data_IF_465971804190
#
_entry.id   IF_465971804190
#
_cell.length_a   1.000
_cell.length_b   1.000
_cell.length_c   1.000
_cell.angle_alpha   90.00
_cell.angle_beta   90.00
_cell.angle_gamma   90.00
#
_symmetry.space_group_name_H-M   'P 1'
#
loop_
_entity.id
_entity.type
_entity.pdbx_description
1 polymer ?
#
# COMPACT_ATOMS: atom_id res chain seq x y z
N UNK A 1 -7.57 47.76 6.25
CA UNK A 1 -6.91 47.68 7.64
C UNK A 1 -6.14 48.90 8.21
N UNK A 2 -5.75 50.08 7.28
CA UNK A 2 -5.41 51.40 7.76
C UNK A 2 -6.78 52.07 8.19
N UNK A 3 -7.38 52.14 7.35
CA UNK A 3 -9.31 52.90 7.55
C UNK A 3 -9.81 52.57 8.74
N UNK A 4 -9.58 51.01 9.46
CA UNK A 4 -10.09 49.91 10.04
C UNK A 4 -9.98 50.69 11.34
N UNK A 5 -7.87 50.94 11.76
CA UNK A 5 -7.09 50.52 12.76
C UNK A 5 -6.77 52.18 12.58
N UNK A 6 -7.14 53.55 11.74
CA UNK A 6 -6.97 54.74 12.62
C UNK A 6 -5.77 54.99 12.01
N UNK A 7 -4.45 54.10 11.13
CA UNK A 7 -3.71 54.67 10.76
C UNK A 7 -3.43 55.46 9.42
N UNK A 8 -2.20 56.27 9.50
CA UNK A 8 -1.94 56.87 7.93
C UNK A 8 -0.65 56.11 7.88
N UNK A 9 -0.48 56.03 6.01
CA UNK A 9 0.72 55.48 5.89
C UNK A 9 0.64 54.38 4.71
N UNK A 10 1.56 53.99 3.65
CA UNK A 10 1.17 52.92 2.61
C UNK A 10 1.38 51.71 3.73
N UNK A 11 0.38 50.65 2.72
CA UNK A 11 0.47 49.23 3.72
C UNK A 11 1.46 48.27 3.37
N UNK A 12 1.66 48.87 1.88
CA UNK A 12 3.08 47.68 1.30
C UNK A 12 4.30 48.65 1.19
N UNK A 13 5.61 48.18 1.43
CA UNK A 13 7.00 48.06 0.97
C UNK A 13 6.98 49.52 -0.30
N UNK A 14 7.93 49.96 -0.10
CA UNK A 14 8.08 51.04 -1.56
C UNK A 14 8.52 50.10 -2.67
N UNK A 15 8.38 49.00 -2.37
CA UNK A 15 9.21 47.76 -3.95
C UNK A 15 8.04 47.34 -4.32
N UNK A 16 8.04 47.66 -5.69
CA UNK A 16 7.01 47.13 -6.94
C UNK A 16 7.46 46.09 -7.74
N UNK A 17 7.03 45.05 -7.37
CA UNK A 17 7.35 43.79 -8.06
C UNK A 17 6.68 43.38 -9.63
N UNK A 18 6.40 44.67 -10.19
CA UNK A 18 5.43 44.49 -11.48
C UNK A 18 6.29 43.74 -12.67
N UNK A 19 6.93 42.32 -12.57
CA UNK A 19 7.45 42.03 -13.42
C UNK A 19 6.87 40.49 -13.65
N UNK A 20 7.01 40.08 -14.86
CA UNK A 20 6.43 38.80 -15.17
C UNK A 20 7.04 37.53 -14.27
N UNK A 21 6.37 36.64 -13.54
CA UNK A 21 7.03 35.30 -13.40
C UNK A 21 7.64 35.06 -13.70
N UNK A 22 8.95 34.30 -13.74
CA UNK A 22 9.38 33.86 -14.95
C UNK A 22 10.19 32.58 -14.58
N UNK A 23 10.16 31.95 -13.29
CA UNK A 23 10.24 30.65 -12.44
C UNK A 23 9.75 30.18 -11.27
N UNK A 24 9.35 28.81 -10.97
CA UNK A 24 8.89 28.43 -9.96
C UNK A 24 9.57 29.01 -8.91
N UNK A 25 10.63 29.25 -8.64
CA UNK A 25 11.48 29.70 -7.77
C UNK A 25 11.14 31.26 -7.24
N UNK A 26 10.92 31.82 -8.80
CA UNK A 26 10.33 33.53 -8.57
C UNK A 26 9.10 33.44 -8.14
N UNK A 27 8.24 32.80 -8.71
CA UNK A 27 6.73 32.32 -7.69
C UNK A 27 7.03 32.25 -6.32
N UNK A 28 7.78 31.43 -5.71
CA UNK A 28 7.69 31.23 -4.32
C UNK A 28 8.36 32.13 -3.66
N UNK A 29 9.35 32.94 -4.06
CA UNK A 29 9.82 33.83 -3.52
C UNK A 29 8.72 35.43 -3.47
N UNK A 30 7.76 35.45 -4.52
CA UNK A 30 7.23 36.61 -3.94
C UNK A 30 5.61 36.19 -3.49
N UNK A 31 5.34 34.95 -3.45
CA UNK A 31 4.61 34.16 -2.47
C UNK A 31 5.25 34.45 -1.01
N UNK A 32 6.44 33.63 -0.82
CA UNK A 32 7.03 34.31 1.01
C UNK A 32 6.49 35.96 0.90
N UNK A 33 7.14 36.70 0.38
CA UNK A 33 7.50 38.44 0.52
C UNK A 33 5.86 38.87 0.67
N UNK A 34 4.86 37.81 -0.11
CA UNK A 34 3.52 38.85 0.27
C UNK A 34 3.09 37.99 1.52
N UNK A 35 3.24 36.62 1.83
CA UNK A 35 2.67 36.69 3.03
C UNK A 35 3.82 37.51 4.61
N UNK A 36 4.86 37.38 3.73
CA UNK A 36 5.88 38.25 5.48
C UNK A 36 5.58 39.42 5.27
N UNK A 37 5.64 40.17 4.42
CA UNK A 37 5.27 42.10 4.44
C UNK A 37 4.22 42.63 5.59
N UNK A 38 2.77 41.80 5.68
CA UNK A 38 2.57 42.45 7.02
C UNK A 38 2.71 41.97 8.27
N UNK A 39 3.63 41.30 8.37
CA UNK A 39 4.47 40.82 9.33
C UNK A 39 5.15 41.62 9.79
N UNK A 40 6.16 41.91 8.91
CA UNK A 40 7.52 42.88 8.21
C UNK A 40 7.01 44.44 9.31
N UNK A 41 5.94 44.81 8.27
CA UNK A 41 5.28 45.46 8.54
C UNK A 41 4.36 46.10 10.26
N UNK A 42 4.46 45.30 10.81
CA UNK A 42 4.10 44.43 12.23
C UNK A 42 2.29 45.10 12.75
N UNK A 43 1.91 44.77 11.30
CA UNK A 43 -0.10 44.53 10.79
C UNK A 43 -0.85 43.61 11.47
N UNK A 44 0.33 42.24 11.64
CA UNK A 44 -0.23 41.38 12.21
C UNK A 44 0.84 40.99 12.85
N UNK A 45 0.37 39.65 13.87
CA UNK A 45 1.80 38.80 14.47
C UNK A 45 2.33 38.37 14.05
N UNK A 46 3.69 37.85 13.84
CA UNK A 46 4.34 36.54 13.13
C UNK A 46 3.48 34.94 13.91
N UNK A 47 2.93 34.59 12.24
CA UNK A 47 2.63 32.98 12.51
C UNK A 47 0.74 33.67 12.49
N UNK A 48 0.44 34.66 12.63
CA UNK A 48 -1.01 34.74 12.49
C UNK A 48 -1.41 34.07 11.30
N UNK A 49 -2.20 33.17 11.23
CA UNK A 49 -3.19 32.22 10.42
C UNK A 49 -3.61 33.43 9.36
N UNK A 50 -3.66 33.04 7.91
CA UNK A 50 -4.35 34.03 6.90
C UNK A 50 -5.46 33.26 6.44
N UNK A 51 -6.60 32.97 6.51
CA UNK A 51 -7.91 31.88 6.61
C UNK A 51 -8.32 32.23 5.24
N UNK A 52 -7.99 32.98 4.47
CA UNK A 52 -7.81 33.57 3.02
C UNK A 52 -7.10 33.64 2.13
N UNK A 53 -5.61 33.04 2.49
CA UNK A 53 -4.65 32.82 1.59
C UNK A 53 -4.25 31.62 1.88
N UNK A 54 -4.33 30.62 0.11
CA UNK A 54 -3.97 29.32 0.12
C UNK A 54 -2.52 29.49 -0.12
N UNK A 55 -2.12 28.29 1.23
CA UNK A 55 -0.81 28.11 1.11
C UNK A 55 -0.42 26.86 1.10
N UNK A 56 0.46 25.93 0.72
CA UNK A 56 0.54 24.69 0.49
C UNK A 56 0.01 23.88 2.21
N UNK A 57 0.92 24.68 3.28
CA UNK A 57 0.20 24.13 4.09
C UNK A 57 -1.62 23.61 4.64
N UNK A 58 -2.08 25.08 3.98
CA UNK A 58 -3.48 25.21 4.12
C UNK A 58 -4.19 23.71 3.53
N UNK A 59 -3.72 23.16 2.18
CA UNK A 59 -3.89 22.33 2.16
C UNK A 59 -3.99 20.72 2.81
N UNK A 60 -3.07 21.14 3.58
CA UNK A 60 -2.97 19.98 4.71
C UNK A 60 -3.69 20.26 5.58
N UNK A 61 -3.73 21.59 6.02
CA UNK A 61 -5.33 21.90 7.06
C UNK A 61 -6.84 21.47 6.87
N UNK A 62 -7.13 21.42 5.37
CA UNK A 62 -8.25 21.27 4.94
C UNK A 62 -8.63 19.82 4.77
N UNK A 63 -7.26 18.84 5.06
CA UNK A 63 -8.11 17.67 6.04
C UNK A 63 -9.25 17.77 7.05
N UNK A 64 -10.60 18.54 6.39
CA UNK A 64 -11.62 18.51 7.39
C UNK A 64 -12.14 16.64 7.77
N UNK A 65 -11.57 16.14 8.83
CA UNK A 65 -12.02 15.17 10.20
C UNK A 65 -12.01 13.92 9.00
N UNK A 66 -10.89 13.29 8.15
CA UNK A 66 -11.02 12.23 7.26
C UNK A 66 -11.18 11.09 9.41
N UNK A 67 -11.50 10.00 8.98
CA UNK A 67 -11.82 8.72 9.80
C UNK A 67 -10.93 8.85 10.90
N UNK A 68 -9.81 9.22 11.11
CA UNK A 68 -8.92 9.77 12.38
C UNK A 68 -9.44 9.58 13.59
N UNK A 69 -10.75 10.72 13.79
CA UNK A 69 -11.56 11.09 14.46
C UNK A 69 -12.06 9.95 15.10
N UNK A 70 -13.07 9.02 14.01
CA UNK A 70 -13.84 8.07 13.79
C UNK A 70 -13.29 7.02 14.59
N UNK A 71 -12.10 6.84 14.41
CA UNK A 71 -11.13 5.61 14.91
C UNK A 71 -11.75 4.73 15.42
N UNK A 72 -12.68 3.77 15.90
CA UNK A 72 -12.89 2.84 16.34
C UNK A 72 -12.13 2.45 17.62
N UNK A 73 -11.90 2.13 18.83
CA UNK A 73 -11.16 2.01 19.53
C UNK A 73 -10.86 0.62 19.52
N UNK A 74 -9.88 -0.51 19.49
CA UNK A 74 -9.86 -1.88 18.99
C UNK A 74 -9.81 -2.04 20.40
N UNK A 75 -10.79 -2.65 20.77
CA UNK A 75 -10.92 -3.21 22.36
C UNK A 75 -10.34 -4.60 22.12
N UNK A 76 -10.01 -5.44 21.31
CA UNK A 76 -9.45 -7.04 21.34
C UNK A 76 -8.08 -6.76 20.57
N UNK A 77 -7.29 -6.74 21.76
CA UNK A 77 -5.86 -6.92 21.67
C UNK A 77 -5.27 -7.98 20.74
N UNK A 78 -4.73 -7.95 19.44
CA UNK A 78 -4.48 -9.33 18.48
C UNK A 78 -3.94 -10.33 19.33
N UNK A 79 -3.84 -11.65 18.92
CA UNK A 79 -2.67 -12.58 19.46
C UNK A 79 -1.09 -12.19 19.76
N UNK A 80 -0.05 -12.32 20.81
CA UNK A 80 1.01 -11.96 20.94
C UNK A 80 2.00 -12.31 19.96
N UNK A 81 1.60 -13.62 19.15
CA UNK A 81 2.40 -14.44 18.71
C UNK A 81 2.94 -14.56 17.01
N UNK A 82 4.00 -13.99 16.55
CA UNK A 82 4.25 -14.44 14.78
C UNK A 82 3.64 -15.38 14.70
N UNK A 83 3.06 -15.83 14.31
CA UNK A 83 2.45 -17.23 14.04
C UNK A 83 3.13 -17.79 12.40
N UNK A 84 3.79 -18.68 12.37
CA UNK A 84 4.51 -19.66 11.48
C UNK A 84 3.09 -20.25 10.71
N UNK A 85 2.68 -20.49 9.94
CA UNK A 85 1.88 -21.56 9.14
C UNK A 85 2.56 -22.21 8.10
N UNK A 86 2.77 -23.78 8.41
CA UNK A 86 2.80 -24.75 7.39
C UNK A 86 0.94 -25.53 7.06
N UNK A 87 0.78 -25.07 5.92
CA UNK A 87 -0.63 -25.51 5.62
C UNK A 87 -0.50 -26.48 4.31
N UNK A 88 -1.78 -27.64 4.32
CA UNK A 88 -1.76 -28.53 3.39
C UNK A 88 -1.71 -27.58 1.86
N UNK A 89 -1.19 -27.76 0.74
CA UNK A 89 -2.34 -27.69 -0.29
C UNK A 89 -3.86 -27.94 -0.57
N UNK A 90 -4.25 -28.98 0.00
CA UNK A 90 -5.54 -29.47 -0.17
C UNK A 90 -6.13 -28.31 0.65
N UNK A 91 -6.04 -27.82 1.12
CA UNK A 91 -6.53 -26.82 2.55
C UNK A 91 -6.51 -25.60 1.42
N UNK A 92 -5.28 -25.01 0.79
CA UNK A 92 -5.44 -23.76 -0.44
C UNK A 92 -6.17 -23.76 -1.48
N UNK A 93 -6.69 -25.06 -1.93
CA UNK A 93 -7.40 -25.47 -3.29
C UNK A 93 -8.80 -24.56 -2.79
N UNK A 94 -9.74 -25.06 -1.94
CA UNK A 94 -10.41 -24.62 -1.32
C UNK A 94 -10.96 -22.88 -1.73
N UNK A 95 -9.73 -22.12 -1.48
CA UNK A 95 -9.58 -20.91 -1.60
C UNK A 95 -8.80 -20.59 -2.97
N UNK A 96 -9.32 -21.03 -3.61
CA UNK A 96 -8.66 -20.41 -4.95
C UNK A 96 -9.96 -19.61 -5.69
N UNK A 97 -9.40 -18.56 -6.22
CA UNK A 97 -10.33 -18.20 -7.28
C UNK A 97 -9.35 -18.01 -8.32
N UNK A 98 -10.30 -19.05 -9.10
CA UNK A 98 -10.41 -19.27 -10.79
C UNK A 98 -10.14 -18.38 -11.55
N UNK A 99 -11.15 -17.01 -11.90
CA UNK A 99 -11.35 -16.28 -12.81
C UNK A 99 -10.05 -15.72 -12.92
N UNK A 100 -9.09 -15.11 -12.15
CA UNK A 100 -7.62 -14.94 -12.52
C UNK A 100 -7.20 -15.30 -13.25
N UNK A 101 -6.84 -17.47 -12.79
CA UNK A 101 -6.34 -18.42 -13.69
C UNK A 101 -6.90 -18.38 -15.08
N UNK A 102 -8.16 -17.94 -15.30
CA UNK A 102 -8.58 -18.00 -16.92
C UNK A 102 -8.07 -16.77 -17.39
N UNK A 103 -7.69 -15.12 -16.85
CA UNK A 103 -6.96 -14.19 -17.32
C UNK A 103 -5.43 -14.53 -17.80
N UNK A 104 -4.52 -15.02 -17.35
CA UNK A 104 -3.33 -15.84 -17.44
C UNK A 104 -3.47 -16.44 -18.96
N UNK A 105 -4.05 -17.59 -19.22
CA UNK A 105 -5.16 -17.91 -20.61
C UNK A 105 -5.24 -17.11 -21.62
N UNK A 106 -5.46 -15.70 -20.86
CA UNK A 106 -6.27 -14.92 -22.24
C UNK A 106 -7.62 -15.08 -22.17
N UNK A 107 -8.04 -15.47 -21.22
CA UNK A 107 -9.50 -16.41 -20.99
C UNK A 107 -10.48 -15.01 -20.28
N UNK A 108 -11.40 -14.26 -20.88
CA UNK A 108 -11.79 -13.17 -19.84
C UNK A 108 -13.08 -13.85 -19.90
N UNK A 109 -13.43 -13.93 -18.53
CA UNK A 109 -14.76 -14.45 -17.58
C UNK A 109 -14.35 -14.32 -16.63
N UNK A 110 -15.65 -14.56 -15.65
CA UNK A 110 -16.30 -15.05 -14.39
C UNK A 110 -16.11 -16.80 -13.93
N UNK A 111 -15.33 -17.06 -13.48
CA UNK A 111 -15.40 -18.76 -12.77
C UNK A 111 -17.16 -18.63 -12.37
N UNK A 112 -17.80 -19.87 -12.24
CA UNK A 112 -17.45 -20.47 -13.26
C UNK A 112 -18.20 -20.19 -14.74
N UNK A 113 -19.10 -19.18 -14.55
CA UNK A 113 -19.78 -18.86 -15.93
C UNK A 113 -18.91 -18.78 -16.93
N UNK A 114 -18.30 -18.38 -17.09
CA UNK A 114 -17.13 -18.01 -18.35
C UNK A 114 -17.08 -19.88 -18.76
N UNK A 115 -17.56 -20.78 -18.30
CA UNK A 115 -17.88 -22.09 -19.19
C UNK A 115 -19.01 -21.95 -20.09
N UNK A 116 -20.23 -21.29 -20.10
CA UNK A 116 -21.21 -21.27 -20.85
C UNK A 116 -20.93 -20.15 -21.76
N UNK A 117 -20.07 -19.69 -22.06
CA UNK A 117 -19.52 -18.89 -22.76
C UNK A 117 -19.58 -19.15 -24.18
N UNK A 118 -20.05 -18.90 -25.21
CA UNK A 118 -20.53 -19.72 -26.38
C UNK A 118 -19.28 -19.62 -27.67
N UNK A 119 -18.31 -18.57 -27.30
CA UNK A 119 -16.69 -18.47 -27.82
C UNK A 119 -15.71 -19.07 -27.41
N UNK A 120 -15.50 -19.26 -26.28
CA UNK A 120 -14.41 -19.22 -24.88
C UNK A 120 -14.86 -20.34 -24.19
N UNK A 121 -15.95 -20.88 -24.22
CA UNK A 121 -16.13 -21.98 -23.14
C UNK A 121 -15.66 -23.17 -23.13
N UNK A 122 -15.54 -23.67 -24.58
CA UNK A 122 -14.42 -24.78 -24.63
C UNK A 122 -13.42 -24.85 -24.52
N UNK A 123 -12.94 -24.20 -24.74
CA UNK A 123 -11.25 -23.67 -24.32
C UNK A 123 -10.89 -23.78 -22.59
N UNK A 124 -12.31 -23.04 -22.33
CA UNK A 124 -11.82 -22.83 -20.45
C UNK A 124 -12.22 -24.48 -19.86
N UNK A 125 -12.79 -24.86 -20.50
CA UNK A 125 -13.46 -26.32 -19.41
C UNK A 125 -11.99 -27.37 -19.98
N UNK A 126 -11.41 -27.29 -21.19
CA UNK A 126 -10.25 -27.90 -21.17
C UNK A 126 -8.75 -27.24 -20.38
N UNK A 127 -8.86 -25.93 -20.75
CA UNK A 127 -7.17 -25.79 -19.49
C UNK A 127 -7.67 -25.99 -18.34
N UNK A 128 -8.92 -25.81 -18.03
CA UNK A 128 -9.61 -26.03 -16.48
C UNK A 128 -9.49 -27.49 -16.34
N UNK A 129 -9.53 -28.48 -17.16
CA UNK A 129 -9.32 -29.89 -16.69
C UNK A 129 -8.23 -30.32 -17.00
N UNK A 130 -6.97 -29.27 -17.39
CA UNK A 130 -5.30 -30.01 -17.38
C UNK A 130 -5.31 -29.24 -16.06
N UNK A 131 -5.59 -28.07 -15.58
CA UNK A 131 -5.41 -27.40 -14.36
C UNK A 131 -5.83 -28.45 -13.29
N UNK A 132 -6.60 -29.10 -13.28
CA UNK A 132 -6.73 -29.90 -12.08
C UNK A 132 -6.08 -31.27 -12.47
N UNK A 133 -5.72 -31.66 -13.36
CA UNK A 133 -5.42 -32.63 -13.38
C UNK A 133 -3.38 -32.70 -12.62
N UNK A 134 -3.10 -31.38 -13.25
CA UNK A 134 -1.96 -31.38 -12.93
C UNK A 134 -1.69 -31.01 -11.31
N UNK A 135 -2.72 -29.88 -10.93
CA UNK A 135 -2.97 -29.44 -9.28
C UNK A 135 -3.33 -30.63 -8.99
N UNK A 136 -3.89 -31.74 -8.83
CA UNK A 136 -4.39 -32.78 -8.26
C UNK A 136 -2.98 -33.72 -8.10
N UNK A 137 -1.95 -33.74 -9.37
CA UNK A 137 -0.80 -34.10 -8.62
C UNK A 137 0.21 -33.47 -8.04
N UNK A 138 0.55 -32.26 -7.89
CA UNK A 138 0.63 -31.40 -7.48
C UNK A 138 0.30 -31.64 -5.91
N UNK A 139 -0.91 -31.53 -5.29
CA UNK A 139 -1.15 -31.86 -4.24
C UNK A 139 -0.42 -33.65 -3.42
N UNK A 140 -1.26 -34.61 -4.37
CA UNK A 140 -0.89 -35.63 -4.32
C UNK A 140 0.61 -36.39 -3.93
N UNK A 141 1.48 -35.43 -5.02
CA UNK A 141 2.82 -36.02 -4.89
C UNK A 141 3.59 -34.45 -4.20
N UNK A 142 3.03 -34.27 -3.28
CA UNK A 142 3.70 -32.47 -2.01
C UNK A 142 4.24 -32.25 -3.50
N UNK A 143 4.60 -32.05 -4.60
CA UNK A 143 5.49 -31.29 -5.35
C UNK A 143 6.03 -29.76 -5.34
N UNK A 144 4.64 -29.29 -4.39
CA UNK A 144 5.12 -27.66 -4.22
C UNK A 144 4.86 -27.69 -2.65
N UNK A 145 5.23 -26.73 -1.78
CA UNK A 145 4.94 -26.61 -0.54
C UNK A 145 4.84 -24.73 -0.07
N UNK A 146 4.02 -25.00 0.99
CA UNK A 146 3.18 -23.46 1.10
C UNK A 146 3.76 -23.39 2.37
N UNK A 147 4.24 -21.98 2.55
CA UNK A 147 5.03 -21.64 4.02
C UNK A 147 4.24 -19.96 3.90
N UNK A 148 4.18 -19.54 5.04
CA UNK A 148 3.42 -18.46 5.43
C UNK A 148 4.16 -17.73 7.07
N UNK A 149 4.12 -16.64 7.02
CA UNK A 149 4.20 -16.08 8.97
C UNK A 149 3.20 -14.52 8.14
N UNK A 150 2.54 -14.48 9.80
CA UNK A 150 1.88 -13.35 10.44
C UNK A 150 1.93 -12.75 11.60
N UNK A 151 1.61 -11.89 11.74
CA UNK A 151 2.22 -10.54 13.15
C UNK A 151 1.58 -9.57 13.27
N UNK A 152 1.18 -9.36 14.49
CA UNK A 152 0.51 -8.19 14.97
C UNK A 152 1.56 -7.31 15.77
N UNK A 153 1.45 -5.81 15.62
CA UNK A 153 1.95 -4.98 16.52
C UNK A 153 1.29 -4.17 17.12
N UNK A 154 1.10 -3.32 18.36
CA UNK A 154 0.73 -2.15 18.68
C UNK A 154 1.10 -0.92 17.57
N UNK A 155 0.14 -0.46 17.83
CA UNK A 155 0.37 0.71 16.36
C UNK A 155 -0.15 2.00 16.71
N UNK A 156 0.09 3.17 16.13
CA UNK A 156 0.03 4.48 15.87
C UNK A 156 0.22 5.12 14.92
N UNK A 157 -0.83 6.00 14.44
CA UNK A 157 -0.77 6.93 13.12
C UNK A 157 -0.01 8.57 13.92
N UNK A 158 1.13 8.78 12.76
CA UNK A 158 2.19 10.25 12.96
C UNK A 158 1.87 10.84 11.52
N UNK A 159 1.18 11.89 11.58
CA UNK A 159 0.66 12.17 9.89
C UNK A 159 0.59 11.14 8.68
N UNK A 160 1.53 10.81 7.94
CA UNK A 160 1.40 10.11 7.12
C UNK A 160 1.62 8.54 7.19
N UNK A 161 2.38 8.25 8.43
CA UNK A 161 3.42 7.44 9.16
C UNK A 161 2.08 6.59 9.96
N UNK A 162 2.55 5.00 10.17
CA UNK A 162 2.02 4.61 11.05
C UNK A 162 3.47 4.05 12.05
N UNK A 163 3.63 4.25 13.23
CA UNK A 163 4.57 3.62 14.11
C UNK A 163 4.31 2.37 14.77
N UNK A 164 4.75 1.48 14.74
CA UNK A 164 5.09 0.15 15.33
C UNK A 164 5.39 -0.39 16.66
N UNK A 165 5.31 -0.71 17.69
CA UNK A 165 5.93 -0.98 18.96
C UNK A 165 6.02 -2.00 19.34
N UNK A 166 7.23 -2.60 19.92
CA UNK A 166 7.38 -3.57 20.52
C UNK A 166 6.67 -4.48 21.55
N UNK A 167 5.47 -3.16 22.37
CA UNK A 167 4.57 -3.52 23.15
C UNK A 167 3.40 -2.53 23.71
N UNK A 168 2.33 -3.24 24.01
CA UNK A 168 1.58 -2.31 24.57
C UNK A 168 2.01 -1.06 25.43
N UNK A 169 3.56 -1.02 26.19
CA UNK A 169 3.43 0.08 26.66
C UNK A 169 4.05 0.76 25.63
N UNK A 170 4.21 0.65 24.30
CA UNK A 170 4.34 1.82 23.29
C UNK A 170 5.69 2.74 23.61
N UNK A 171 6.89 2.08 24.31
CA UNK A 171 7.91 3.12 24.37
C UNK A 171 8.96 2.53 23.64
N UNK A 172 8.92 1.64 23.08
CA UNK A 172 9.89 1.34 21.76
C UNK A 172 9.56 1.00 20.71
N UNK A 173 9.87 2.07 19.20
CA UNK A 173 9.26 1.94 18.30
C UNK A 173 10.16 0.60 17.58
N UNK A 174 9.67 -0.27 17.30
CA UNK A 174 10.41 -1.64 16.34
C UNK A 174 10.46 -1.54 14.60
N UNK A 175 9.36 -0.52 14.04
CA UNK A 175 9.58 0.65 12.77
C UNK A 175 8.74 1.04 12.89
N UNK A 176 8.52 2.10 11.43
CA UNK A 176 7.71 3.05 11.11
C UNK A 176 7.57 2.74 9.38
N UNK A 177 6.34 2.30 9.31
CA UNK A 177 5.72 2.19 7.78
C UNK A 177 5.09 3.41 6.97
N UNK A 178 5.83 4.08 6.01
CA UNK A 178 5.53 5.17 5.19
C UNK A 178 4.31 5.12 4.49
N UNK A 179 3.23 5.95 4.32
CA UNK A 179 2.22 5.92 3.32
C UNK A 179 2.39 6.99 2.68
N UNK A 180 1.91 7.45 1.36
CA UNK A 180 1.83 8.30 0.44
C UNK A 180 -0.17 8.61 0.73
N UNK A 181 -0.26 9.64 0.39
CA UNK A 181 -1.70 10.44 0.57
C UNK A 181 -1.99 10.99 -0.84
N UNK A 182 -3.40 10.86 -1.52
CA UNK A 182 -4.02 11.29 -2.57
C UNK A 182 -3.57 12.90 -2.42
N UNK A 183 -3.28 13.37 -3.77
CA UNK A 183 -2.98 14.51 -3.71
C UNK A 183 -4.10 15.36 -5.21
N UNK A 184 -4.91 14.53 -5.37
CA UNK A 184 -6.23 14.83 -6.90
C UNK A 184 -6.95 16.04 -5.47
N UNK A 185 -7.88 17.10 -6.70
CA UNK A 185 -8.84 17.44 -6.33
C UNK A 185 -9.97 16.97 -5.77
N UNK A 186 -10.58 17.05 -4.75
CA UNK A 186 -12.19 16.03 -4.67
C UNK A 186 -12.82 17.45 -4.38
N UNK A 187 -14.58 16.79 -5.28
CA UNK A 187 -15.82 17.29 -4.48
C UNK A 187 -15.52 18.01 -3.06
N UNK A 188 -16.62 18.85 -2.84
CA UNK A 188 -16.61 19.10 -1.20
C UNK A 188 -17.36 17.62 -0.22
N UNK A 189 -16.98 17.61 0.93
CA UNK A 189 -16.71 16.70 2.00
C UNK A 189 -16.24 14.77 1.20
N UNK A 190 -15.43 15.09 0.44
CA UNK A 190 -14.82 13.99 0.26
C UNK A 190 -13.35 14.45 0.47
N UNK A 191 -12.49 13.55 1.54
CA UNK A 191 -11.29 13.31 1.58
C UNK A 191 -10.05 12.62 0.71
N UNK A 192 -9.07 13.02 0.65
CA UNK A 192 -7.68 12.58 0.16
C UNK A 192 -7.36 11.12 0.84
N UNK A 193 -7.32 10.03 0.92
CA UNK A 193 -6.90 8.96 1.74
C UNK A 193 -5.73 8.79 1.76
N UNK A 194 -5.33 7.94 3.17
CA UNK A 194 -3.90 7.71 3.35
C UNK A 194 -4.10 6.02 3.76
N UNK A 195 -3.63 5.69 4.02
CA UNK A 195 -3.66 4.24 4.73
C UNK A 195 -3.45 4.62 6.49
N UNK A 196 -2.33 5.46 6.54
CA UNK A 196 -2.62 5.94 7.92
C UNK A 196 -3.59 6.34 8.93
N UNK A 197 -4.28 6.93 8.08
CA UNK A 197 -5.99 7.52 8.45
C UNK A 197 -7.08 6.16 8.75
N UNK A 198 -6.33 4.98 8.53
CA UNK A 198 -7.30 3.63 9.46
C UNK A 198 -6.66 3.20 10.46
N UNK A 199 -5.51 3.98 11.32
CA UNK A 199 -4.70 3.42 12.38
C UNK A 199 -4.90 4.89 13.37
N UNK A 200 -5.02 4.77 14.33
CA UNK A 200 -5.48 5.67 15.50
C UNK A 200 -4.22 6.74 15.74
N UNK A 201 -4.91 8.03 15.53
CA UNK A 201 -3.33 8.86 15.68
C UNK A 201 -3.27 8.87 17.24
N UNK A 202 -1.53 8.85 17.49
CA UNK A 202 -0.97 9.01 18.84
C UNK A 202 -1.47 10.27 19.71
N UNK A 203 -1.88 11.18 19.35
CA UNK A 203 -2.13 12.33 20.32
C UNK A 203 -3.70 11.58 20.61
N UNK A 204 -4.40 10.82 19.74
CA UNK A 204 -5.92 10.71 20.81
C UNK A 204 -5.83 10.13 21.25
N UNK A 205 -4.36 9.52 22.17
CA UNK A 205 -4.75 8.29 22.91
C UNK A 205 -5.35 7.05 22.69
N UNK A 206 -5.47 6.53 21.76
CA UNK A 206 -6.29 5.65 21.96
C UNK A 206 -5.16 4.82 21.44
N UNK A 207 -5.45 3.20 21.67
CA UNK A 207 -4.54 1.84 21.43
C UNK A 207 -5.35 1.95 20.10
N UNK A 208 -4.53 1.18 19.29
CA UNK A 208 -5.10 0.72 17.94
C UNK A 208 -3.84 -0.36 17.53
N UNK A 209 -3.77 -1.39 16.51
CA UNK A 209 -2.57 -2.29 16.18
C UNK A 209 -2.89 -2.27 14.66
N UNK A 210 -1.70 -2.56 13.99
CA UNK A 210 -1.62 -2.89 12.87
C UNK A 210 -0.56 -4.47 12.39
N UNK A 211 -1.03 -5.45 11.34
CA UNK A 211 -0.90 -6.60 11.09
C UNK A 211 -0.06 -6.81 10.30
N UNK A 212 0.30 -7.70 9.46
CA UNK A 212 1.23 -8.03 8.87
C UNK A 212 1.46 -9.41 8.16
N UNK A 213 1.92 -9.85 6.88
CA UNK A 213 1.71 -10.90 6.52
C UNK A 213 2.85 -11.52 5.33
N UNK A 214 3.46 -12.51 5.29
CA UNK A 214 4.62 -12.75 4.03
C UNK A 214 3.64 -14.45 3.75
N UNK A 215 3.73 -14.93 2.99
CA UNK A 215 3.02 -15.96 2.37
C UNK A 215 3.59 -16.64 1.20
N UNK A 216 3.77 -17.65 0.71
CA UNK A 216 4.40 -17.98 -0.59
C UNK A 216 3.45 -19.77 -0.35
N UNK A 217 3.40 -20.04 -2.15
CA UNK A 217 2.95 -21.75 -2.18
C UNK A 217 4.34 -21.87 -3.40
N UNK A 218 4.76 -21.19 -3.88
CA UNK A 218 6.11 -21.41 -5.17
C UNK A 218 6.87 -22.58 -4.27
N UNK A 219 7.56 -22.93 -3.52
CA UNK A 219 8.48 -23.52 -2.96
C UNK A 219 8.55 -24.43 -4.10
N UNK A 220 9.52 -24.76 -4.37
CA UNK A 220 9.42 -26.19 -5.96
C UNK A 220 8.62 -25.90 -7.17
N UNK A 221 8.20 -24.43 -7.45
CA UNK A 221 7.61 -24.11 -8.79
C UNK A 221 8.43 -23.82 -9.91
N UNK A 222 9.40 -23.20 -9.54
CA UNK A 222 10.57 -23.11 -10.66
C UNK A 222 11.33 -24.56 -10.96
N UNK A 223 11.58 -25.52 -9.82
CA UNK A 223 12.33 -26.32 -10.28
C UNK A 223 10.99 -27.19 -10.87
N UNK A 224 9.92 -27.67 -10.33
CA UNK A 224 9.02 -28.24 -11.30
C UNK A 224 9.02 -27.44 -12.99
N UNK A 225 8.80 -26.75 -13.30
CA UNK A 225 8.52 -25.75 -14.39
C UNK A 225 9.98 -26.29 -14.93
N UNK A 226 10.81 -25.51 -14.37
CA UNK A 226 12.13 -26.21 -15.17
C UNK A 226 12.21 -28.04 -15.97
N UNK A 227 11.86 -28.27 -14.79
CA UNK A 227 11.45 -30.21 -15.08
C UNK A 227 10.57 -30.08 -16.69
N UNK A 228 9.47 -29.59 -16.34
CA UNK A 228 8.83 -29.63 -18.00
C UNK A 228 9.55 -28.86 -19.20
N UNK A 229 10.20 -27.99 -18.64
CA UNK A 229 10.88 -27.17 -19.93
C UNK A 229 11.75 -28.06 -20.78
N UNK A 230 12.67 -29.00 -19.91
CA UNK A 230 13.57 -29.87 -20.05
C UNK A 230 12.99 -31.10 -20.97
N UNK A 231 12.23 -31.53 -21.07
CA UNK A 231 11.04 -32.29 -21.47
C UNK A 231 10.26 -31.73 -22.59
N UNK A 232 10.65 -30.12 -23.10
CA UNK A 232 9.64 -30.03 -24.49
C UNK A 232 8.18 -29.38 -23.95
N UNK A 233 8.23 -29.54 -22.66
CA UNK A 233 6.40 -28.92 -22.37
C UNK A 233 6.50 -27.71 -22.08
N UNK A 234 6.55 -26.57 -22.36
CA UNK A 234 6.38 -25.50 -21.77
C UNK A 234 4.75 -25.26 -21.32
N UNK A 235 3.89 -25.88 -21.93
CA UNK A 235 2.59 -25.15 -21.33
C UNK A 235 2.14 -25.79 -19.66
N UNK A 236 3.02 -27.26 -19.55
CA UNK A 236 2.85 -27.63 -18.16
C UNK A 236 4.16 -26.54 -17.41
N UNK A 237 4.58 -26.04 -17.87
CA UNK A 237 5.19 -25.05 -17.07
C UNK A 237 5.03 -24.13 -16.92
N UNK A 238 4.00 -23.59 -17.73
CA UNK A 238 3.28 -22.28 -17.49
C UNK A 238 2.13 -22.93 -16.63
N UNK A 239 1.10 -23.53 -16.74
CA UNK A 239 0.01 -24.17 -16.27
C UNK A 239 0.47 -23.90 -14.36
N UNK A 240 2.56 -24.77 -14.03
CA UNK A 240 2.96 -24.89 -12.83
C UNK A 240 2.79 -23.75 -12.12
N UNK A 241 3.68 -22.88 -12.98
CA UNK A 241 3.50 -21.05 -12.36
C UNK A 241 2.17 -20.91 -12.04
N UNK A 242 1.17 -20.78 -13.12
CA UNK A 242 -0.03 -20.32 -12.86
C UNK A 242 -1.00 -20.98 -11.67
N UNK A 243 -0.80 -22.04 -11.67
CA UNK A 243 -1.30 -23.02 -10.54
C UNK A 243 -0.54 -22.60 -9.15
N UNK A 244 0.74 -22.29 -9.14
CA UNK A 244 1.05 -21.74 -7.85
C UNK A 244 1.16 -20.86 -7.70
N UNK A 245 0.65 -19.50 -8.50
CA UNK A 245 0.23 -18.07 -8.13
C UNK A 245 -1.10 -18.19 -7.51
N UNK A 246 -2.04 -19.22 -7.87
CA UNK A 246 -3.50 -19.40 -7.48
C UNK A 246 -3.46 -19.81 -6.39
N UNK A 247 -2.47 -20.82 -5.93
CA UNK A 247 -2.22 -21.08 -4.24
C UNK A 247 -1.71 -19.83 -3.51
N UNK A 248 -0.59 -19.50 -4.24
CA UNK A 248 -0.32 -18.18 -3.11
C UNK A 248 -1.22 -17.44 -2.78
N UNK A 249 -2.01 -16.62 -3.56
CA UNK A 249 -3.31 -16.01 -3.54
C UNK A 249 -4.19 -16.93 -2.56
N UNK A 250 -4.50 -17.72 -2.98
CA UNK A 250 -5.63 -18.86 -2.04
C UNK A 250 -4.98 -18.61 -0.89
N UNK A 251 -3.65 -19.05 -0.25
CA UNK A 251 -3.50 -18.93 0.92
C UNK A 251 -2.93 -17.41 1.39
N UNK A 252 -2.95 -16.12 0.47
CA UNK A 252 -3.09 -15.07 0.87
C UNK A 252 -4.53 -14.77 1.83
N UNK A 253 -5.94 -15.56 1.17
CA UNK A 253 -6.75 -15.69 1.70
C UNK A 253 -7.05 -16.32 2.52
N UNK A 254 -7.12 -17.51 2.35
CA UNK A 254 -6.81 -18.10 4.10
C UNK A 254 -6.56 -17.27 4.85
N UNK A 255 -5.06 -17.09 5.19
CA UNK A 255 -4.13 -16.59 6.05
C UNK A 255 -5.06 -15.38 6.52
N UNK A 256 -5.25 -14.44 5.58
CA UNK A 256 -6.17 -13.41 5.96
C UNK A 256 -7.22 -13.96 6.99
N UNK A 257 -8.23 -14.93 6.44
CA UNK A 257 -9.10 -15.56 7.35
C UNK A 257 -8.80 -15.81 8.89
N UNK A 258 -7.84 -16.30 8.86
CA UNK A 258 -7.50 -16.57 10.36
C UNK A 258 -6.73 -15.34 11.11
N UNK A 259 -5.91 -14.49 10.34
CA UNK A 259 -5.92 -12.93 10.71
C UNK A 259 -6.96 -12.73 11.71
N UNK A 260 -8.06 -12.52 10.96
CA UNK A 260 -8.87 -11.69 11.36
C UNK A 260 -9.43 -12.56 12.77
N UNK A 261 -9.91 -13.63 12.70
CA UNK A 261 -10.09 -14.55 14.00
C UNK A 261 -8.70 -14.50 15.40
N UNK A 262 -7.45 -14.48 14.32
CA UNK A 262 -6.58 -14.47 15.90
C UNK A 262 -6.84 -13.02 16.20
N UNK A 263 -6.83 -11.95 15.86
CA UNK A 263 -7.09 -10.22 15.84
C UNK A 263 -8.27 -10.10 16.81
N UNK A 264 -9.65 -10.82 16.35
CA UNK A 264 -10.67 -11.03 17.47
C UNK A 264 -11.88 -10.32 16.44
N UNK A 265 -11.83 -9.43 16.17
CA UNK A 265 -13.30 -9.52 15.12
C UNK A 265 -13.34 -9.96 14.18
N UNK A 266 -12.68 -11.00 13.77
CA UNK A 266 -13.36 -12.28 12.91
C UNK A 266 -13.83 -13.47 13.54
N UNK A 267 -13.81 -13.49 15.03
CA UNK A 267 -14.06 -14.75 15.83
C UNK A 267 -15.75 -15.11 15.10
N UNK A 268 -16.48 -14.10 14.78
CA UNK A 268 -18.25 -14.03 14.86
C UNK A 268 -18.53 -13.87 13.37
N UNK A 269 -17.42 -14.16 12.14
CA UNK A 269 -17.50 -14.25 11.23
C UNK A 269 -18.15 -15.71 10.16
N UNK A 270 -19.43 -15.25 10.01
CA UNK A 270 -19.96 -16.78 9.26
C UNK A 270 -20.56 -16.86 7.97
N UNK A 271 -18.94 -16.63 7.42
CA UNK A 271 -18.78 -16.07 5.91
C UNK A 271 -18.27 -17.51 4.62
N UNK A 272 -18.96 -17.68 3.58
CA UNK A 272 -18.68 -18.36 3.03
C UNK A 272 -17.51 -18.37 1.48
N UNK A 273 -16.68 -18.96 1.43
CA UNK A 273 -15.60 -19.02 0.83
C UNK A 273 -16.21 -18.02 -0.53
N UNK A 274 -17.00 -18.21 -0.91
CA UNK A 274 -17.35 -16.76 -2.02
C UNK A 274 -17.42 -15.92 -1.22
N UNK A 275 -18.07 -15.88 -0.52
CA UNK A 275 -18.28 -14.62 0.41
C UNK A 275 -16.35 -13.02 0.90
N UNK A 276 -15.55 -14.58 1.06
CA UNK A 276 -14.12 -14.61 1.38
C UNK A 276 -13.57 -14.16 0.09
N UNK A 277 -13.75 -14.65 -1.09
CA UNK A 277 -13.41 -14.14 -2.59
C UNK A 277 -14.08 -13.01 -3.18
N UNK A 278 -14.82 -12.63 -2.56
CA UNK A 278 -15.37 -11.00 -3.02
C UNK A 278 -14.86 -9.96 -1.74
N UNK A 279 -14.66 -10.39 -0.80
CA UNK A 279 -14.02 -9.24 -0.15
C UNK A 279 -14.81 -8.75 0.97
N UNK A 280 -16.00 -9.86 1.25
CA UNK A 280 -17.23 -9.28 2.08
C UNK A 280 -17.15 -9.28 3.88
N UNK A 281 -15.49 -9.10 4.09
CA UNK A 281 -15.21 -9.12 5.56
C UNK A 281 -14.56 -7.49 5.62
N UNK A 282 -15.09 -7.53 7.45
CA UNK A 282 -14.21 -6.04 7.94
C UNK A 282 -13.11 -6.36 7.44
N UNK A 283 -12.36 -5.14 7.23
CA UNK A 283 -10.60 -4.51 6.87
C UNK A 283 -10.08 -4.95 5.46
N UNK A 284 -8.72 -4.49 5.34
CA UNK A 284 -8.56 -4.79 3.90
C UNK A 284 -6.84 -5.46 4.65
N UNK A 285 -6.11 -5.89 3.24
CA UNK A 285 -4.79 -6.06 3.42
C UNK A 285 -3.77 -6.06 2.41
N UNK A 286 -3.44 -4.73 2.33
CA UNK A 286 -2.77 -3.49 1.13
C UNK A 286 -1.28 -4.14 1.35
N UNK A 287 -1.22 -5.03 0.11
CA UNK A 287 0.12 -5.09 -0.54
C UNK A 287 1.50 -3.33 -1.16
N UNK A 288 2.69 -3.86 -0.20
CA UNK A 288 3.75 -2.46 -1.20
C UNK A 288 3.55 -3.19 -2.77
N UNK A 289 3.64 -1.91 -3.49
CA UNK A 289 3.22 -2.37 -4.84
C UNK A 289 2.02 -2.31 -5.34
N UNK A 290 1.07 -2.24 -4.95
CA UNK A 290 -0.46 -2.04 -5.40
C UNK A 290 -0.68 -0.32 -4.91
N UNK A 291 -2.00 0.12 -5.95
CA UNK A 291 -2.47 1.25 -6.20
C UNK A 291 -2.11 2.40 -4.21
N UNK A 292 -2.82 1.47 -3.11
CA UNK A 292 -2.82 1.62 -1.96
C UNK A 292 -1.36 1.98 -1.32
N UNK A 293 -0.44 1.55 -1.93
CA UNK A 293 0.51 1.29 -1.57
C UNK A 293 1.78 1.09 -2.14
N UNK A 294 1.87 2.22 -3.29
CA UNK A 294 2.84 1.73 -4.46
C UNK A 294 4.14 1.95 -4.34
N UNK A 295 5.36 2.08 -3.15
CA UNK A 295 6.24 1.60 -2.52
C UNK A 295 6.39 0.80 -2.27
N UNK A 296 7.45 0.45 -3.64
CA UNK A 296 8.17 -1.44 -3.50
C UNK A 296 8.79 -1.62 -2.19
N UNK A 297 9.48 -0.63 -1.86
CA UNK A 297 10.20 -0.80 -0.40
C UNK A 297 9.78 -0.61 0.49
N UNK A 298 8.76 -0.50 0.88
CA UNK A 298 7.81 -1.06 2.40
C UNK A 298 8.24 -2.46 2.37
N UNK A 299 8.54 -3.27 1.72
CA UNK A 299 8.14 -5.24 1.60
C UNK A 299 9.54 -4.74 2.32
N UNK A 300 10.70 -4.29 2.56
CA UNK A 300 11.77 -4.87 3.16
C UNK A 300 11.41 -4.73 4.52
N UNK A 301 11.04 -3.23 4.86
CA UNK A 301 10.78 -3.07 6.92
C UNK A 301 9.53 -4.18 6.67
N UNK A 302 8.40 -4.54 6.37
CA UNK A 302 7.58 -5.68 6.20
C UNK A 302 8.21 -6.78 6.83
N UNK A 303 9.36 -7.57 5.95
CA UNK A 303 10.25 -8.69 5.40
C UNK A 303 10.93 -8.80 7.08
N UNK A 304 11.46 -7.37 7.24
CA UNK A 304 12.58 -7.66 8.56
C UNK A 304 11.57 -7.91 9.60
N UNK A 305 10.59 -6.98 10.23
CA UNK A 305 9.33 -7.57 10.85
C UNK A 305 8.72 -8.79 11.18
N UNK A 306 8.74 -9.21 9.88
CA UNK A 306 8.22 -11.27 9.95
C UNK A 306 9.17 -11.86 10.38
N UNK A 307 10.60 -11.90 10.01
CA UNK A 307 11.64 -12.72 10.00
C UNK A 307 11.19 -13.26 8.37
N UNK A 308 10.31 -12.84 7.18
CA UNK A 308 9.81 -13.31 6.25
C UNK A 308 10.79 -14.63 5.56
N UNK A 309 12.03 -14.04 5.28
CA UNK A 309 13.11 -14.96 4.89
C UNK A 309 13.10 -16.17 5.35
N UNK A 310 13.32 -16.53 6.97
CA UNK A 310 13.81 -17.51 7.97
C UNK A 310 12.18 -17.81 8.11
N UNK A 311 11.26 -17.50 8.32
CA UNK A 311 9.93 -17.80 8.48
C UNK A 311 9.03 -18.10 7.23
N UNK A 312 9.22 -17.82 6.39
CA UNK A 312 8.49 -18.41 5.05
C UNK A 312 9.39 -18.82 3.93
N UNK A 313 10.41 -18.09 3.94
CA UNK A 313 11.74 -18.76 2.43
C UNK A 313 11.70 -18.41 1.89
N UNK A 314 10.98 -16.69 1.83
CA UNK A 314 10.56 -16.05 0.58
C UNK A 314 11.78 -14.65 0.95
N UNK A 315 12.00 -14.48 0.08
CA UNK A 315 13.13 -13.64 -0.37
C UNK A 315 12.96 -12.32 -1.39
N UNK A 316 13.51 -11.01 -1.02
CA UNK A 316 13.34 -10.31 -1.40
C UNK A 316 14.75 -10.20 -2.99
N UNK A 317 14.41 -9.50 -4.11
CA UNK A 317 15.44 -9.03 -5.11
C UNK A 317 15.95 -7.77 -4.62
N UNK A 318 16.86 -7.00 -5.58
CA UNK A 318 17.45 -5.89 -5.55
C UNK A 318 16.46 -4.85 -6.07
N UNK A 319 15.15 -5.45 -7.05
CA UNK A 319 13.98 -4.97 -7.27
C UNK A 319 13.18 -4.70 -6.35
N UNK A 320 13.11 -5.38 -5.09
CA UNK A 320 11.89 -5.71 -3.72
C UNK A 320 10.92 -6.43 -4.79
N UNK A 321 11.32 -7.17 -5.74
CA UNK A 321 10.37 -8.48 -6.19
C UNK A 321 9.96 -9.73 -5.11
N UNK A 322 9.83 -10.35 -5.04
CA UNK A 322 9.89 -11.67 -4.17
C UNK A 322 9.79 -12.90 -4.87
N UNK A 323 10.54 -13.55 -4.70
CA UNK A 323 11.01 -15.10 -4.94
C UNK A 323 10.83 -15.92 -3.87
N UNK A 324 10.32 -17.13 -3.80
CA UNK A 324 9.49 -17.72 -5.24
C UNK A 324 8.24 -16.76 -5.44
N UNK A 325 8.30 -16.67 -6.98
CA UNK A 325 7.37 -15.51 -7.61
C UNK A 325 6.18 -15.48 -6.87
N UNK A 326 5.59 -16.83 -6.79
CA UNK A 326 4.24 -16.95 -6.43
C UNK A 326 4.39 -16.74 -5.06
N UNK A 327 4.39 -15.82 -4.27
CA UNK A 327 4.70 -15.03 -3.05
C UNK A 327 3.48 -13.85 -3.07
N UNK A 328 2.96 -13.54 -1.78
CA UNK A 328 2.04 -12.38 -1.40
C UNK A 328 2.22 -11.36 -0.33
N UNK A 329 2.56 -10.40 0.24
CA UNK A 329 2.86 -10.08 1.35
C UNK A 329 2.09 -8.83 1.51
N UNK A 330 2.06 -8.30 2.72
CA UNK A 330 0.69 -7.23 2.96
C UNK A 330 0.97 -6.95 4.32
N UNK A 331 -0.01 -5.74 4.44
CA UNK A 331 -0.61 -5.03 5.88
C UNK A 331 -1.55 -5.50 5.94
N UNK A 332 -2.09 -6.15 7.54
CA UNK A 332 -3.25 -5.65 7.72
C UNK A 332 -4.16 -4.69 8.52
N UNK A 333 -5.24 -4.36 7.85
CA UNK A 333 -5.54 -3.29 8.67
C UNK A 333 -7.24 -3.47 9.07
N UNK A 334 -7.71 -3.54 10.29
CA UNK A 334 -8.56 -3.95 10.91
C UNK A 334 -10.16 -2.66 11.25
N UNK A 335 -9.62 -1.46 10.76
CA UNK A 335 -11.03 -0.73 10.85
C UNK A 335 -11.65 -0.96 9.84
N UNK A 336 -12.87 -0.61 10.46
CA UNK A 336 -14.41 -1.39 9.72
C UNK A 336 -14.55 -0.08 8.60
N UNK A 337 -14.51 0.94 8.36
CA UNK A 337 -14.18 1.67 6.94
C UNK A 337 -12.86 2.01 6.13
N UNK A 338 -11.56 0.98 6.70
CA UNK A 338 -10.47 0.87 5.92
C UNK A 338 -11.28 0.30 4.41
N UNK A 339 -10.20 0.80 3.41
CA UNK A 339 -10.84 0.12 1.88
C UNK A 339 -9.62 0.47 1.22
N UNK A 340 -9.45 0.08 -0.12
CA UNK A 340 -8.89 -0.10 -0.89
C UNK A 340 -9.03 1.53 -1.91
N UNK A 341 -8.23 1.92 -2.28
CA UNK A 341 -7.81 3.08 -3.18
C UNK A 341 -6.83 3.22 -4.10
N UNK A 342 -6.82 4.34 -4.67
CA UNK A 342 -5.56 4.42 -5.67
C UNK A 342 -4.67 5.99 -5.00
N UNK A 343 -4.18 5.34 -4.70
CA UNK A 343 -2.67 6.75 -3.83
C UNK A 343 -3.12 7.55 -5.38
N UNK A 344 -2.72 7.60 -6.76
CA UNK A 344 -2.80 8.04 -8.26
C UNK A 344 -1.21 8.66 -8.14
N UNK A 345 -1.35 10.16 -8.82
CA UNK A 345 -0.41 11.59 -8.91
C UNK A 345 0.13 11.62 -7.59
N UNK A 346 1.25 12.05 -7.18
CA UNK A 346 1.94 12.94 -6.88
C UNK A 346 2.31 14.13 -6.94
N UNK A 347 2.51 14.97 -6.26
CA UNK A 347 3.24 16.10 -6.31
C UNK A 347 4.75 16.70 -5.91
N UNK A 348 5.47 17.43 -6.12
CA UNK A 348 7.03 17.51 -5.82
C UNK A 348 7.30 17.47 -3.99
N UNK A 349 6.02 18.29 -3.51
CA UNK A 349 6.27 18.52 -1.99
C UNK A 349 5.90 17.28 -1.12
N UNK A 350 5.00 16.19 -1.72
CA UNK A 350 4.91 14.92 -0.70
C UNK A 350 6.33 14.13 -1.54
N UNK A 351 6.86 14.28 -2.05
CA UNK A 351 7.95 13.07 -2.79
C UNK A 351 8.98 13.47 -2.01
N UNK A 352 9.15 14.94 -1.77
CA UNK A 352 10.41 15.91 -1.13
C UNK A 352 10.05 15.18 0.98
N UNK A 353 8.46 15.59 0.90
CA UNK A 353 8.19 15.00 2.37
C UNK A 353 8.93 13.59 3.03
N UNK A 354 7.66 12.76 2.05
CA UNK A 354 8.33 11.04 1.93
C UNK A 354 9.96 10.95 2.03
N UNK A 355 10.65 11.32 1.49
CA UNK A 355 11.93 11.22 0.96
C UNK A 355 12.93 11.76 2.48
N UNK A 356 12.12 12.78 3.35
CA UNK A 356 12.88 13.12 4.37
C UNK A 356 12.21 11.99 5.40
N UNK A 357 10.96 11.84 5.33
CA UNK A 357 10.82 10.72 6.58
C UNK A 357 11.19 9.64 6.46
N UNK A 358 11.69 8.98 5.01
CA UNK A 358 12.69 7.74 4.88
C UNK A 358 13.90 8.00 5.42
N UNK A 359 14.89 9.09 4.86
CA UNK A 359 15.95 9.67 5.54
C UNK A 359 16.71 8.95 4.13
N UNK A 360 15.97 9.25 3.16
CA UNK A 360 16.60 8.69 1.49
C UNK A 360 16.63 10.76 0.93
N UNK A 361 17.28 9.97 -0.60
CA UNK A 361 17.16 11.31 -1.27
C UNK A 361 16.33 11.73 -1.61
N UNK A 362 14.97 12.80 -2.76
CA UNK A 362 14.10 12.84 -3.57
C UNK A 362 14.64 12.35 -4.41
N UNK A 363 15.73 12.47 -5.39
CA UNK A 363 15.94 11.16 -6.11
C UNK A 363 15.85 9.68 -6.28
N UNK A 364 16.02 9.03 -5.27
CA UNK A 364 15.68 7.47 -4.64
C UNK A 364 14.22 7.61 -4.93
N UNK A 365 13.51 8.26 -4.26
CA UNK A 365 12.13 8.45 -4.06
C UNK A 365 11.49 8.74 -5.41
N UNK A 366 11.83 9.59 -6.58
CA UNK A 366 11.46 9.69 -7.77
C UNK A 366 11.69 8.39 -8.60
N UNK A 367 12.89 7.87 -8.42
CA UNK A 367 12.85 6.34 -9.03
C UNK A 367 11.91 5.84 -8.66
N UNK A 368 11.58 5.38 -7.61
CA UNK A 368 10.58 4.31 -6.90
C UNK A 368 9.38 4.65 -7.33
N UNK A 369 9.11 5.99 -7.11
CA UNK A 369 7.52 6.15 -7.29
C UNK A 369 7.49 6.87 -8.89
N UNK A 370 8.29 6.62 -9.75
CA UNK A 370 8.62 7.11 -11.02
C UNK A 370 6.85 7.03 -11.27
N UNK A 371 5.87 5.84 -11.47
CA UNK A 371 4.43 5.83 -12.06
C UNK A 371 3.78 6.31 -11.46
N UNK A 372 3.64 7.66 -10.17
CA UNK A 372 2.85 8.12 -9.01
C UNK A 372 3.81 9.26 -9.32
N UNK A 373 4.83 9.68 -9.55
CA UNK A 373 4.81 11.41 -10.17
C UNK A 373 3.91 12.45 -11.39
N UNK A 374 3.25 13.49 -10.56
CA UNK A 374 2.81 14.40 -11.28
C UNK A 374 3.86 15.19 -12.04
N UNK A 375 5.24 15.40 -11.72
CA UNK A 375 5.91 16.48 -12.40
C UNK A 375 7.46 15.50 -13.12
N UNK A 376 8.25 15.60 -13.91
CA UNK A 376 9.24 15.91 -14.51
C UNK A 376 10.24 15.65 -13.46
N UNK A 377 11.15 14.66 -12.94
CA UNK A 377 12.35 14.89 -11.99
C UNK A 377 13.16 16.18 -12.65
N UNK A 378 14.56 16.87 -11.92
CA UNK A 378 15.16 17.56 -12.71
C UNK A 378 16.36 16.44 -13.06
N UNK A 379 16.70 16.08 -13.94
CA UNK A 379 18.17 15.40 -14.55
C UNK A 379 19.24 15.58 -13.71
N UNK A 380 19.62 15.14 -12.64
CA UNK A 380 20.46 15.41 -11.70
C UNK A 380 21.79 14.60 -12.85
N UNK A 381 22.31 15.55 -13.39
CA UNK A 381 23.52 15.65 -14.40
C UNK A 381 23.43 13.79 -15.84
N UNK A 382 23.23 13.92 -16.99
CA UNK A 382 23.43 13.63 -17.92
C UNK A 382 24.72 14.50 -18.26
N UNK A 383 25.73 14.58 -17.86
CA UNK A 383 27.06 15.10 -18.58
C UNK A 383 27.01 15.44 -19.83
N UNK A 384 26.99 17.14 -20.05
CA UNK A 384 26.77 17.57 -21.76
C UNK A 384 28.08 17.24 -22.31
N UNK A 385 27.91 16.36 -23.35
CA UNK A 385 29.30 15.52 -24.27
C UNK A 385 29.35 16.75 -25.10
N UNK A 386 30.38 17.43 -25.55
CA UNK A 386 30.68 18.27 -26.13
C UNK A 386 30.54 17.94 -27.57
N UNK A 387 29.52 19.33 -28.47
CA UNK A 387 29.29 18.84 -29.96
C UNK A 387 30.46 18.84 -30.82
#
# INVERSE_FOLDING_TARGET
MNKTAHRTGPVWERESFDRLIRSESDLQEKFQYICRNPWDSGVVRENDDYPWLWTPETSRRGAEKSTRGACAPQTTRPADEVAITEISLSTLVEYIDWSPFFHTWELRGRYPAIFDDPVVGEQAREVFADAQTLLGRIVEEDLLTARGVFGFWPANSIGDDVELYQDDDRKEIVARLHFLRQQMVKPAGQTNYCLADFVAPKDSGKRDYLGGFAVTAGIGADELAKKFQGEHDDYSAIMTKALADRLAEAFAEYLHHEARRAWGYGKEETLTKEDLIKERYRGIRPAPGYPASPDHVEKRTLFDLLSAESSAGIHLTESFAMHPGASVSGFYFSHPEARYFAVGKIERDQARDYAARKGVSLGEVEKWLSPNLNYEPENVGGASGPR
#
